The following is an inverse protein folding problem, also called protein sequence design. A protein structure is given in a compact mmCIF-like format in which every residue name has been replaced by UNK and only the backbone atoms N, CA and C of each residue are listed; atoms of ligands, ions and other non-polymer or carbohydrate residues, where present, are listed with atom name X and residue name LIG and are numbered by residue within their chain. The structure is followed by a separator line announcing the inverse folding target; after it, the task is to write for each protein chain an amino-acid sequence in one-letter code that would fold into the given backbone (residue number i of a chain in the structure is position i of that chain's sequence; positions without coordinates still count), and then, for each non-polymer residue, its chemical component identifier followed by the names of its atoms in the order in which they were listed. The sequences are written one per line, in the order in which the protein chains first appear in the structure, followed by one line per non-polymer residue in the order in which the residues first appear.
data_IF_017091886521
#
_entry.id   IF_017091886521
#
_cell.length_a   1.000
_cell.length_b   1.000
_cell.length_c   1.000
_cell.angle_alpha   90.00
_cell.angle_beta   90.00
_cell.angle_gamma   90.00
#
_symmetry.space_group_name_H-M   'P 1'
#
loop_
_entity.id
_entity.type
_entity.pdbx_description
1 polymer ?
#
# COMPACT_ATOMS: atom_id res chain seq x y z
N UNK A 1 -16.74 7.41 -18.97
CA UNK A 1 -15.85 6.45 -18.79
C UNK A 1 -14.90 7.04 -18.27
N UNK A 2 -14.13 6.16 -16.85
CA UNK A 2 -12.53 6.85 -16.86
C UNK A 2 -11.63 7.24 -17.52
N UNK A 3 -11.54 6.05 -18.47
CA UNK A 3 -9.85 5.02 -19.17
C UNK A 3 -10.54 5.82 -20.80
N UNK A 4 -11.28 5.72 -21.44
CA UNK A 4 -11.88 5.93 -22.42
C UNK A 4 -11.33 7.53 -22.95
N UNK A 5 -10.65 7.29 -23.98
CA UNK A 5 -9.55 8.56 -24.68
C UNK A 5 -8.72 9.21 -23.54
N UNK A 6 -8.03 8.65 -22.59
CA UNK A 6 -7.12 9.12 -21.52
C UNK A 6 -6.26 8.44 -22.18
N UNK A 7 -4.87 8.84 -22.02
CA UNK A 7 -3.31 8.59 -22.33
C UNK A 7 -3.01 7.47 -20.87
N UNK A 8 -2.58 6.40 -21.70
CA UNK A 8 -2.19 5.36 -20.28
C UNK A 8 -0.67 4.89 -20.53
N UNK A 9 0.21 5.32 -19.28
CA UNK A 9 1.22 5.06 -19.17
C UNK A 9 1.29 4.22 -17.78
N UNK A 10 2.36 3.15 -18.04
CA UNK A 10 2.34 2.07 -16.94
C UNK A 10 3.93 1.73 -17.53
N UNK A 11 4.60 1.52 -15.63
CA UNK A 11 5.99 1.34 -15.36
C UNK A 11 6.17 0.41 -13.97
N UNK A 12 7.18 -0.83 -14.55
CA UNK A 12 7.15 -1.49 -13.76
C UNK A 12 8.45 -1.01 -12.52
N UNK A 13 8.23 -0.81 -11.74
CA UNK A 13 9.30 -0.34 -10.88
C UNK A 13 9.87 -0.97 -9.74
N UNK A 14 9.22 -2.29 -9.29
CA UNK A 14 10.00 -3.22 -9.26
C UNK A 14 9.34 -4.43 -9.39
N UNK A 15 9.87 -5.63 -10.09
CA UNK A 15 9.24 -6.79 -11.11
C UNK A 15 8.33 -7.70 -10.22
N UNK A 16 7.44 -7.41 -10.56
CA UNK A 16 6.15 -8.21 -10.56
C UNK A 16 5.65 -7.89 -8.93
N UNK A 17 6.04 -6.56 -8.01
CA UNK A 17 5.96 -6.21 -6.79
C UNK A 17 5.64 -4.66 -6.54
N UNK A 18 5.88 -3.88 -7.85
CA UNK A 18 5.37 -2.54 -7.66
C UNK A 18 5.23 -2.27 -9.14
N UNK A 19 3.32 -1.52 -9.55
CA UNK A 19 3.53 -1.26 -11.35
C UNK A 19 2.78 0.20 -10.65
N UNK A 20 3.43 1.20 -11.69
CA UNK A 20 2.77 2.32 -11.93
C UNK A 20 2.19 2.54 -13.13
N UNK A 21 0.18 3.22 -13.00
CA UNK A 21 -0.09 2.95 -14.14
C UNK A 21 -0.35 4.60 -13.81
N UNK A 22 -0.33 5.54 -15.06
CA UNK A 22 -0.66 7.15 -14.90
C UNK A 22 -1.72 6.68 -15.76
N UNK A 23 -3.20 7.40 -15.80
CA UNK A 23 -4.01 7.74 -16.50
C UNK A 23 -3.88 9.08 -16.44
N UNK A 24 -3.45 9.89 -17.69
CA UNK A 24 -3.74 11.03 -18.33
C UNK A 24 -4.76 11.58 -18.89
N UNK A 25 -5.44 12.86 -18.76
CA UNK A 25 -6.01 13.75 -19.20
C UNK A 25 -5.85 15.22 -19.46
N UNK A 26 -6.40 15.73 -20.10
CA UNK A 26 -6.13 17.51 -20.68
C UNK A 26 -6.40 18.27 -19.02
N UNK A 27 -7.26 17.81 -18.22
CA UNK A 27 -8.22 17.92 -17.15
C UNK A 27 -7.46 17.67 -15.62
N UNK A 28 -7.37 16.46 -15.44
CA UNK A 28 -6.61 15.63 -14.47
C UNK A 28 -5.31 14.68 -14.60
N UNK A 29 -4.76 14.43 -14.17
CA UNK A 29 -3.84 13.09 -13.72
C UNK A 29 -4.20 12.07 -12.78
N UNK A 30 -4.56 10.42 -12.60
CA UNK A 30 -4.29 9.70 -11.96
C UNK A 30 -3.32 8.99 -11.93
N UNK A 31 -2.50 9.29 -10.53
CA UNK A 31 -1.62 7.77 -10.41
C UNK A 31 -1.52 6.86 -9.38
N UNK A 32 -1.90 5.79 -9.85
CA UNK A 32 -2.35 4.30 -9.47
C UNK A 32 -1.15 3.55 -9.07
N UNK A 33 -0.67 3.17 -8.13
CA UNK A 33 0.63 2.57 -7.31
C UNK A 33 0.18 0.88 -6.97
N UNK A 34 0.48 0.03 -7.67
CA UNK A 34 -0.42 -1.12 -7.25
C UNK A 34 1.09 -1.95 -6.76
N UNK A 35 0.62 -2.13 -5.65
CA UNK A 35 1.71 -2.58 -4.44
C UNK A 35 1.26 -4.48 -4.29
N UNK A 36 2.30 -5.19 -4.45
CA UNK A 36 2.44 -7.24 -3.49
C UNK A 36 3.44 -6.76 -3.30
N UNK A 37 3.40 -6.90 -1.75
CA UNK A 37 5.01 -6.99 -0.95
C UNK A 37 5.04 -7.91 -0.81
N UNK A 38 6.29 -8.54 -0.54
CA UNK A 38 6.49 -9.78 -0.20
C UNK A 38 6.09 -10.48 0.92
N UNK A 39 5.15 -11.75 1.12
CA UNK A 39 4.64 -12.00 1.99
C UNK A 39 6.13 -12.33 3.26
N UNK A 40 5.37 -12.01 4.06
CA UNK A 40 6.06 -11.92 5.27
C UNK A 40 6.51 -13.80 6.12
N UNK A 41 7.85 -13.68 6.17
CA UNK A 41 8.22 -14.97 7.34
C UNK A 41 8.79 -14.37 8.13
N UNK A 42 8.16 -15.26 9.35
CA UNK A 42 8.73 -15.20 10.69
C UNK A 42 9.55 -15.93 10.90
N UNK A 43 10.30 -16.81 9.87
CA UNK A 43 11.26 -17.39 10.36
C UNK A 43 12.35 -17.34 10.07
N UNK A 44 13.70 -17.65 10.43
CA UNK A 44 15.50 -16.94 10.91
C UNK A 44 15.96 -17.02 9.49
N UNK A 45 15.20 -17.16 8.27
CA UNK A 45 16.31 -17.01 7.47
C UNK A 45 16.12 -15.28 7.09
N UNK A 46 15.90 -14.44 7.17
CA UNK A 46 16.30 -13.03 7.63
C UNK A 46 16.25 -12.32 6.34
N UNK A 47 16.19 -12.65 4.91
CA UNK A 47 16.23 -12.53 3.56
C UNK A 47 15.15 -11.78 3.04
N UNK A 48 14.15 -11.81 3.71
CA UNK A 48 12.93 -11.39 3.38
C UNK A 48 12.30 -10.26 3.49
N UNK A 49 13.15 -9.74 5.11
CA UNK A 49 12.44 -8.38 5.51
C UNK A 49 13.73 -6.73 4.84
N UNK A 50 14.63 -7.78 4.64
CA UNK A 50 15.64 -7.12 3.76
C UNK A 50 14.62 -6.26 2.41
N UNK A 51 14.16 -7.18 1.72
CA UNK A 51 13.80 -7.49 0.23
C UNK A 51 12.26 -6.69 0.88
N UNK A 52 11.30 -6.56 1.72
CA UNK A 52 10.23 -5.99 2.02
C UNK A 52 11.07 -4.36 2.15
N UNK A 53 11.92 -3.94 3.02
CA UNK A 53 11.99 -2.70 3.43
C UNK A 53 12.61 -1.51 1.93
N UNK A 54 13.53 -2.55 0.66
CA UNK A 54 13.85 -1.97 -0.26
C UNK A 54 12.68 -2.00 -0.82
N UNK A 55 11.54 -2.48 -1.02
CA UNK A 55 10.42 -2.14 -1.72
C UNK A 55 9.29 -0.94 -1.24
N UNK A 56 9.63 -0.89 0.18
CA UNK A 56 8.98 0.54 1.03
C UNK A 56 9.96 2.20 0.36
N UNK A 57 10.77 1.07 0.65
CA UNK A 57 11.73 2.95 0.31
C UNK A 57 11.50 3.11 -0.71
N UNK A 58 11.38 1.75 -2.14
CA UNK A 58 11.05 2.35 -3.40
C UNK A 58 9.61 2.84 -3.50
N UNK A 59 8.86 2.25 -2.64
CA UNK A 59 7.35 2.96 -2.67
C UNK A 59 7.52 4.63 -2.29
N UNK A 60 8.35 5.11 -1.56
CA UNK A 60 8.28 5.83 -0.77
C UNK A 60 8.65 7.18 -1.67
N UNK A 61 10.18 6.78 -1.88
CA UNK A 61 10.76 7.50 -3.04
C UNK A 61 9.42 7.89 -4.36
N UNK A 62 8.98 6.72 -4.89
CA UNK A 62 7.69 7.19 -5.56
C UNK A 62 6.89 8.01 -5.15
N UNK A 63 6.34 7.98 -4.07
CA UNK A 63 5.24 8.45 -3.97
C UNK A 63 5.97 9.91 -3.56
N UNK A 64 6.78 10.21 -2.90
CA UNK A 64 7.36 11.85 -3.01
C UNK A 64 7.29 12.41 -4.37
N UNK A 65 8.12 11.57 -5.66
CA UNK A 65 8.42 11.76 -6.57
C UNK A 65 7.02 12.57 -7.63
N UNK A 66 6.10 11.85 -7.03
CA UNK A 66 5.01 12.47 -7.90
C UNK A 66 4.47 13.51 -7.69
N UNK A 67 3.47 14.04 -8.59
CA UNK A 67 3.40 15.52 -8.92
C UNK A 67 2.11 15.64 -7.77
N UNK A 68 2.42 16.60 -6.83
CA UNK A 68 1.27 16.79 -5.77
C UNK A 68 -0.42 17.22 -6.35
N UNK A 69 -0.02 17.53 -7.83
CA UNK A 69 -1.59 18.21 -8.55
C UNK A 69 -2.45 16.62 -8.73
N UNK A 70 -1.76 15.23 -8.70
CA UNK A 70 -2.18 14.53 -9.70
C UNK A 70 -2.76 13.52 -8.40
N UNK A 71 -4.24 13.32 -9.30
CA UNK A 71 -4.77 12.12 -7.62
C UNK A 71 -3.98 10.83 -7.62
N UNK A 72 -4.14 10.34 -6.41
CA UNK A 72 -3.04 9.31 -5.90
C UNK A 72 -4.08 8.35 -5.53
N UNK A 73 -3.44 7.22 -6.22
CA UNK A 73 -4.73 5.97 -5.31
C UNK A 73 -2.99 4.25 -5.13
N UNK A 74 -3.33 4.10 -4.01
CA UNK A 74 -2.04 3.20 -3.60
C UNK A 74 -2.77 1.73 -3.34
N UNK A 75 -3.08 0.92 -4.23
CA UNK A 75 -3.50 -0.13 -4.05
C UNK A 75 -2.65 -1.36 -4.31
N UNK A 76 -3.60 -2.49 -3.30
CA UNK A 76 -2.79 -4.23 -3.22
C UNK A 76 -2.48 -4.92 -2.08
N UNK A 77 -1.78 -5.72 -2.38
CA UNK A 77 -1.17 -6.72 -0.81
C UNK A 77 -0.10 -6.18 -0.37
N UNK A 78 0.13 -5.76 0.90
CA UNK A 78 0.86 -4.96 1.78
C UNK A 78 1.33 -6.46 2.55
N UNK A 79 0.77 -7.32 2.24
CA UNK A 79 1.54 -8.78 3.20
C UNK A 79 1.75 -8.19 4.75
N UNK A 80 1.37 -6.98 5.41
CA UNK A 80 1.47 -6.72 6.73
C UNK A 80 0.18 -5.85 7.06
N UNK A 81 0.32 -4.89 8.09
CA UNK A 81 -0.82 -4.38 8.66
C UNK A 81 -0.11 -3.12 9.23
N UNK A 82 -0.63 -1.86 9.36
CA UNK A 82 0.01 -1.17 9.95
C UNK A 82 -0.40 -0.55 11.23
N UNK A 83 0.99 0.15 12.14
CA UNK A 83 0.24 0.50 13.14
C UNK A 83 -0.66 1.57 13.08
N UNK A 84 -1.43 1.92 14.06
CA UNK A 84 -2.53 2.92 13.81
C UNK A 84 -1.59 4.63 13.80
N UNK A 85 -2.46 5.22 13.22
CA UNK A 85 -1.83 6.61 12.85
C UNK A 85 -2.59 7.69 12.93
N UNK A 86 -2.92 8.08 13.60
CA UNK A 86 -4.00 9.20 14.10
C UNK A 86 -4.35 10.16 12.41
N UNK A 87 -5.23 10.07 11.43
CA UNK A 87 -5.70 10.74 10.86
C UNK A 87 -5.25 10.08 9.46
N UNK A 88 -4.64 8.79 9.62
CA UNK A 88 -4.49 7.89 8.70
C UNK A 88 -4.89 6.74 8.28
N UNK A 89 -5.23 6.41 9.41
CA UNK A 89 -5.90 5.04 9.23
C UNK A 89 -7.49 5.43 10.45
N UNK A 90 -8.47 4.78 10.39
CA UNK A 90 -9.89 4.88 10.87
C UNK A 90 -9.68 4.08 12.84
N UNK A 91 -9.46 2.82 12.57
CA UNK A 91 -9.54 1.61 13.72
C UNK A 91 -8.30 1.44 13.82
N UNK A 92 -7.91 1.20 15.17
CA UNK A 92 -6.46 0.43 15.43
C UNK A 92 -6.73 -1.45 14.98
N UNK A 93 -5.66 -1.70 14.30
CA UNK A 93 -5.33 -2.87 13.56
C UNK A 93 -4.76 -3.94 14.49
N UNK A 94 -5.53 -4.45 14.89
CA UNK A 94 -4.80 -5.25 16.04
C UNK A 94 -3.39 -5.85 15.91
N UNK A 95 -3.21 -6.65 14.62
CA UNK A 95 -2.43 -7.56 14.15
C UNK A 95 -0.88 -7.10 13.46
N UNK A 96 -1.22 -5.40 13.86
CA UNK A 96 0.37 -4.53 13.44
C UNK A 96 1.63 -5.41 14.17
N UNK A 97 1.49 -5.86 15.34
CA UNK A 97 2.61 -6.19 16.31
C UNK A 97 3.10 -7.48 15.51
N UNK A 98 2.40 -8.41 14.65
CA UNK A 98 2.75 -9.30 14.09
C UNK A 98 3.75 -9.37 12.83
N UNK A 99 4.14 -8.28 12.57
CA UNK A 99 4.86 -7.59 11.57
C UNK A 99 5.86 -6.58 11.80
N UNK A 100 7.20 -7.04 11.89
CA UNK A 100 8.28 -6.25 11.87
C UNK A 100 8.56 -5.30 11.68
N UNK A 101 8.14 -4.58 10.41
CA UNK A 101 8.13 -3.54 9.14
C UNK A 101 6.60 -3.01 9.40
N UNK A 102 5.83 -2.92 10.00
CA UNK A 102 4.53 -2.49 10.44
C UNK A 102 4.91 -0.92 10.88
N UNK A 103 5.63 -0.67 11.18
CA UNK A 103 6.22 0.78 11.42
C UNK A 103 6.70 1.71 10.75
N UNK A 104 7.08 1.08 9.21
CA UNK A 104 7.67 1.62 8.56
C UNK A 104 6.54 1.93 7.13
N UNK A 105 5.06 0.97 7.51
CA UNK A 105 4.30 1.34 6.62
C UNK A 105 3.37 2.51 7.86
N UNK A 106 3.20 2.75 8.55
CA UNK A 106 2.74 3.98 9.40
C UNK A 106 3.57 4.88 9.02
N UNK A 107 4.96 5.15 8.64
CA UNK A 107 5.71 6.03 8.68
C UNK A 107 6.09 6.38 7.10
N UNK A 108 5.59 5.51 5.83
CA UNK A 108 5.31 5.92 5.11
C UNK A 108 3.51 6.40 4.74
N UNK A 109 2.68 6.20 5.43
CA UNK A 109 1.43 6.94 5.53
C UNK A 109 1.58 7.85 6.02
N UNK A 110 2.33 8.16 7.55
CA UNK A 110 2.63 9.65 7.80
C UNK A 110 3.10 10.82 7.15
N UNK A 111 4.36 10.30 6.75
CA UNK A 111 5.61 10.98 5.81
C UNK A 111 4.37 12.13 4.73
N UNK A 112 3.35 10.95 3.93
CA UNK A 112 3.02 11.10 2.59
C UNK A 112 1.69 11.63 2.84
N UNK A 113 0.58 11.97 4.25
CA UNK A 113 -0.22 12.25 4.39
C UNK A 113 -1.23 11.57 3.96
N UNK A 114 -0.94 10.34 4.25
CA UNK A 114 -2.06 9.03 2.39
C UNK A 114 -2.84 8.39 4.00
N UNK A 115 -4.05 7.99 3.72
CA UNK A 115 -5.03 7.87 4.28
C UNK A 115 -5.42 6.28 3.48
N UNK A 116 -5.63 5.45 4.53
CA UNK A 116 -5.81 3.83 4.53
C UNK A 116 -7.44 3.78 4.35
N UNK A 117 -8.40 4.08 3.62
CA UNK A 117 -9.85 4.40 3.25
C UNK A 117 -10.54 3.16 3.75
N UNK A 118 -9.96 1.76 3.53
CA UNK A 118 -10.74 0.35 4.09
C UNK A 118 -10.61 0.27 5.56
N UNK A 119 -10.16 1.53 6.26
CA UNK A 119 -9.95 1.02 7.64
C UNK A 119 -11.22 2.13 8.21
N UNK A 120 -11.85 2.97 7.96
CA UNK A 120 -12.95 3.79 8.45
C UNK A 120 -14.20 3.28 8.65
N UNK A 121 -14.67 2.05 8.07
CA UNK A 121 -15.70 1.40 8.53
C UNK A 121 -15.79 0.28 9.06
N UNK A 122 -16.40 0.40 9.98
CA UNK A 122 -16.81 -0.54 11.23
C UNK A 122 -17.64 -2.44 10.47
N UNK A 123 -16.80 -3.36 10.36
CA UNK A 123 -17.27 -4.78 9.83
C UNK A 123 -17.00 -5.36 10.52
N UNK A 124 -18.43 -6.73 10.33
CA UNK A 124 -18.32 -7.42 11.47
C UNK A 124 -16.63 -8.01 11.06
N UNK A 125 -15.77 -8.27 10.31
CA UNK A 125 -14.66 -8.61 10.09
C UNK A 125 -13.86 -8.08 8.71
N UNK A 126 -12.74 -7.23 9.37
CA UNK A 126 -12.15 -6.37 8.20
C UNK A 126 -11.02 -7.41 7.22
N UNK A 127 -10.87 -8.46 8.15
CA UNK A 127 -9.95 -9.64 7.06
C UNK A 127 -10.17 -9.97 5.21
N UNK A 128 -8.69 -9.44 4.62
CA UNK A 128 -9.40 -9.87 3.48
C UNK A 128 -8.03 -10.96 3.09
N UNK A 129 -7.40 -11.26 3.69
CA UNK A 129 -6.89 -12.92 3.61
C UNK A 129 -6.84 -13.70 4.58
N UNK A 130 -8.08 -15.08 3.66
CA UNK A 130 -8.50 -16.01 4.94
C UNK A 130 -7.42 -17.28 4.45
N UNK A 131 -6.61 -17.72 5.18
CA UNK A 131 -5.61 -18.83 5.00
C UNK A 131 -6.34 -20.18 5.90
N UNK A 132 -5.14 -21.27 6.23
CA UNK A 132 -6.09 -22.58 6.66
C UNK A 132 -5.99 -22.35 8.06
N UNK A 133 -4.88 -21.38 9.07
CA UNK A 133 -4.55 -21.72 10.27
C UNK A 133 -4.81 -19.91 10.48
N UNK A 134 -4.94 -19.04 9.70
CA UNK A 134 -4.95 -17.95 10.13
C UNK A 134 -6.10 -16.82 9.14
N UNK A 135 -6.20 -15.83 9.77
CA UNK A 135 -7.50 -14.52 8.87
C UNK A 135 -6.00 -13.18 8.81
N UNK A 136 -6.04 -12.69 8.35
CA UNK A 136 -5.29 -11.08 8.23
C UNK A 136 -6.09 -10.18 7.34
N UNK A 137 -5.38 -8.69 7.58
CA UNK A 137 -6.12 -7.70 6.93
C UNK A 137 -4.25 -7.21 6.22
N UNK A 138 -4.93 -7.23 5.06
CA UNK A 138 -3.38 -7.02 4.28
C UNK A 138 -3.63 -6.47 2.58
N UNK A 139 -5.00 -6.28 2.23
CA UNK A 139 -5.08 -6.13 1.71
C UNK A 139 -5.77 -4.12 1.44
N UNK A 140 -4.91 -2.86 1.13
CA UNK A 140 -5.38 -1.90 1.25
C UNK A 140 -6.09 -1.09 0.15
N UNK A 141 -6.27 0.05 0.20
CA UNK A 141 -6.95 0.82 -0.69
C UNK A 141 -6.04 2.17 0.26
N UNK A 142 -5.33 3.33 -0.63
CA UNK A 142 -5.19 4.44 0.04
C UNK A 142 -4.57 5.69 -0.86
N UNK A 143 -5.03 6.84 0.00
CA UNK A 143 -5.04 7.94 -0.97
C UNK A 143 -4.19 9.41 -0.06
#
# INVERSE_FOLDING_TARGET
DLVRGAELHQQELAVGRLLHVRISRDEYNIDILNIYQHAYQQDSSGNNLSKRHQLWDKLNTTVQGLARRNMLVLIGDFNCTPKHVQGCTGYELSRAELYADAAEFSTVLEANHLVVLNTWSRRRSLDTFVGAKHKSIIDFVIT
#
